data_IF_730677777584
#
_entry.id   IF_730677777584
#
_cell.length_a   1.000
_cell.length_b   1.000
_cell.length_c   1.000
_cell.angle_alpha   90.00
_cell.angle_beta   90.00
_cell.angle_gamma   90.00
#
_symmetry.space_group_name_H-M   'P 1'
#
loop_
_entity.id
_entity.type
_entity.pdbx_description
1 polymer ?
#
# COMPACT_ATOMS: atom_id res chain seq x y z
N UNK A 1 22.19 12.92 -1.03
CA UNK A 1 20.98 13.52 -1.84
C UNK A 1 20.38 12.26 -2.96
N UNK A 2 20.76 11.37 -3.62
CA UNK A 2 20.63 10.21 -3.84
C UNK A 2 19.56 9.00 -3.02
N UNK A 3 20.45 8.79 -1.88
CA UNK A 3 19.71 7.87 -1.17
C UNK A 3 18.19 8.62 -0.33
N UNK A 4 18.22 9.49 -0.14
CA UNK A 4 16.77 10.23 0.49
C UNK A 4 15.89 9.93 -0.60
N UNK A 5 15.84 10.36 -2.02
CA UNK A 5 14.86 9.91 -2.70
C UNK A 5 15.11 8.30 -3.29
N UNK A 6 15.61 7.52 -2.85
CA UNK A 6 15.55 6.44 -3.00
C UNK A 6 14.60 5.62 -1.74
N UNK A 7 14.87 6.04 -0.70
CA UNK A 7 14.11 5.91 0.30
C UNK A 7 12.35 6.38 0.69
N UNK A 8 12.48 7.11 -0.11
CA UNK A 8 11.07 8.04 0.05
C UNK A 8 10.75 7.34 -0.95
N UNK A 9 10.69 7.17 -2.16
CA UNK A 9 10.45 6.52 -3.43
C UNK A 9 9.96 4.87 -3.27
N UNK A 10 10.87 3.92 -1.97
CA UNK A 10 10.30 2.76 -1.66
C UNK A 10 9.42 2.82 -0.67
N UNK A 11 9.39 3.83 0.58
CA UNK A 11 8.15 3.75 1.25
C UNK A 11 6.82 4.31 0.80
N UNK A 12 7.15 5.14 -0.13
CA UNK A 12 5.87 5.53 -1.06
C UNK A 12 5.59 4.51 -1.53
N UNK A 13 6.31 3.81 -2.50
CA UNK A 13 5.73 3.16 -3.71
C UNK A 13 5.32 1.77 -3.06
N UNK A 14 5.88 1.13 -2.10
CA UNK A 14 5.49 -0.30 -1.38
C UNK A 14 4.17 0.18 -0.68
N UNK A 15 4.08 1.23 -0.29
CA UNK A 15 2.95 1.19 1.01
C UNK A 15 1.65 1.64 0.00
N UNK A 16 2.35 2.51 -1.46
CA UNK A 16 0.99 2.67 -2.21
C UNK A 16 0.29 1.32 -2.98
N UNK A 17 1.08 0.42 -3.36
CA UNK A 17 0.60 -1.16 -3.47
C UNK A 17 0.25 -1.49 -2.45
N UNK A 18 0.43 -1.80 -1.26
CA UNK A 18 -0.01 -2.16 -0.06
C UNK A 18 -1.77 -1.89 0.16
N UNK A 19 -2.12 -0.34 0.32
CA UNK A 19 -2.84 0.29 0.38
C UNK A 19 -4.12 0.27 -0.57
N UNK A 20 -3.27 -0.03 -2.24
CA UNK A 20 -4.40 -0.33 -3.36
C UNK A 20 -5.09 -1.88 -2.84
N UNK A 21 -4.00 -2.78 -2.91
CA UNK A 21 -4.33 -4.45 -2.38
C UNK A 21 -5.46 -4.29 -0.95
N UNK A 22 -5.00 -3.74 -0.30
CA UNK A 22 -5.67 -3.57 0.80
C UNK A 22 -7.14 -3.34 0.51
N UNK A 23 -7.85 -2.51 -0.32
CA UNK A 23 -9.04 -1.89 -0.32
C UNK A 23 -9.51 -2.46 -1.53
N UNK A 24 -8.88 -2.97 -2.43
CA UNK A 24 -9.53 -4.03 -3.56
C UNK A 24 -9.70 -5.47 -2.84
N UNK A 25 -9.36 -5.60 -1.90
CA UNK A 25 -9.66 -6.64 -1.01
C UNK A 25 -10.98 -6.51 -0.11
N UNK A 26 -10.97 -5.39 0.22
CA UNK A 26 -12.23 -5.32 1.03
C UNK A 26 -13.16 -4.83 0.24
N UNK A 27 -13.08 -4.36 -1.11
CA UNK A 27 -14.21 -3.68 -1.76
C UNK A 27 -14.71 -4.62 -2.80
N UNK A 28 -14.24 -5.84 -3.28
CA UNK A 28 -14.45 -7.55 -3.43
C UNK A 28 -15.67 -7.83 -2.93
N UNK A 29 -17.03 -8.01 -3.96
CA UNK A 29 -18.20 -8.85 -3.60
C UNK A 29 -18.20 -10.07 -3.68
N UNK A 30 -18.55 -11.18 -3.15
CA UNK A 30 -18.47 -12.36 -3.40
C UNK A 30 -19.24 -12.53 -4.39
N UNK A 31 -20.32 -12.31 -5.32
CA UNK A 31 -20.89 -12.28 -6.17
C UNK A 31 -19.95 -11.67 -7.76
N UNK A 32 -19.03 -11.17 -7.49
CA UNK A 32 -18.00 -10.80 -8.45
C UNK A 32 -17.18 -11.95 -8.13
N UNK A 33 -16.31 -12.08 -7.24
CA UNK A 33 -15.87 -13.48 -7.10
C UNK A 33 -16.48 -14.90 -7.86
N UNK A 34 -17.45 -15.11 -7.45
CA UNK A 34 -18.09 -15.95 -8.31
C UNK A 34 -18.21 -16.15 -9.73
N UNK A 35 -18.60 -14.90 -10.40
CA UNK A 35 -18.67 -14.19 -12.19
C UNK A 35 -17.45 -14.39 -12.43
N UNK A 36 -15.96 -14.28 -11.85
CA UNK A 36 -14.78 -14.62 -12.22
C UNK A 36 -14.73 -15.92 -12.46
N UNK A 37 -15.08 -16.65 -11.29
CA UNK A 37 -15.07 -18.28 -11.42
C UNK A 37 -15.91 -18.77 -12.86
N UNK A 38 -17.07 -18.62 -12.67
CA UNK A 38 -17.77 -18.71 -13.62
C UNK A 38 -17.85 -18.83 -14.96
N UNK A 39 -16.54 -17.13 -15.46
CA UNK A 39 -15.68 -16.64 -16.49
C UNK A 39 -14.30 -17.58 -16.52
N UNK A 40 -14.19 -18.78 -15.76
CA UNK A 40 -13.54 -19.23 -15.80
C UNK A 40 -11.87 -18.53 -15.78
N UNK A 41 -11.76 -17.30 -14.87
CA UNK A 41 -10.62 -16.77 -14.61
C UNK A 41 -10.09 -16.80 -13.60
N UNK A 42 -8.76 -17.74 -13.20
CA UNK A 42 -7.53 -18.08 -12.36
C UNK A 42 -8.06 -17.28 -11.23
N UNK A 43 -7.91 -15.69 -11.03
CA UNK A 43 -8.01 -14.84 -10.88
C UNK A 43 -9.08 -15.21 -9.78
N UNK A 44 -10.36 -16.09 -9.96
CA UNK A 44 -11.55 -16.12 -9.06
C UNK A 44 -11.38 -16.96 -8.55
N UNK A 45 -10.04 -17.62 -8.59
CA UNK A 45 -10.25 -18.89 -7.50
C UNK A 45 -9.08 -18.26 -6.35
N UNK A 46 -8.36 -17.47 -6.51
CA UNK A 46 -7.64 -17.01 -5.63
C UNK A 46 -7.97 -15.89 -5.17
N UNK A 47 -8.97 -15.23 -5.33
CA UNK A 47 -10.07 -14.28 -4.78
C UNK A 47 -10.84 -14.90 -4.06
N UNK A 48 -11.09 -16.13 -4.42
CA UNK A 48 -12.13 -16.94 -3.31
C UNK A 48 -11.35 -17.17 -2.21
N UNK A 49 -10.36 -17.78 -1.92
CA UNK A 49 -9.47 -18.06 -0.97
C UNK A 49 -8.72 -17.13 -0.44
N UNK A 50 -8.33 -15.95 -0.84
CA UNK A 50 -7.87 -14.77 -0.31
C UNK A 50 -9.12 -13.95 0.34
N UNK A 51 -10.42 -13.77 0.31
CA UNK A 51 -11.68 -13.42 0.50
C UNK A 51 -11.95 -14.48 1.98
N UNK A 52 -11.90 -16.12 1.87
CA UNK A 52 -12.38 -16.90 2.96
C UNK A 52 -11.63 -16.51 4.42
N UNK A 53 -10.69 -15.73 3.83
CA UNK A 53 -9.78 -15.50 5.38
C UNK A 53 -9.22 -14.35 5.59
N UNK A 54 -9.94 -13.08 5.07
CA UNK A 54 -9.67 -12.06 4.53
C UNK A 54 -8.87 -11.67 5.61
N UNK A 55 -9.03 -11.77 7.04
CA UNK A 55 -7.62 -11.35 7.77
C UNK A 55 -6.44 -11.63 7.96
N UNK A 56 -6.14 -13.05 7.03
CA UNK A 56 -4.74 -13.11 6.97
C UNK A 56 -4.36 -12.30 5.64
N UNK A 57 -4.65 -12.49 4.76
CA UNK A 57 -3.46 -11.34 3.52
C UNK A 57 -3.99 -10.58 4.23
N UNK A 58 -4.87 -9.88 4.49
CA UNK A 58 -5.20 -8.06 5.28
C UNK A 58 -3.84 -7.56 6.38
N UNK A 59 -3.97 -8.44 6.45
CA UNK A 59 -2.90 -8.20 8.22
C UNK A 59 -1.59 -8.61 7.77
N UNK A 60 -0.83 -9.29 6.62
CA UNK A 60 -0.18 -9.16 6.47
C UNK A 60 0.26 -7.70 5.11
N UNK A 61 -1.04 -7.54 4.46
CA UNK A 61 -0.40 -6.65 3.68
C UNK A 61 -0.22 -5.28 4.71
N UNK A 62 -0.92 -4.53 5.71
CA UNK A 62 -0.94 -3.80 6.98
C UNK A 62 0.44 -4.04 7.50
N UNK A 63 0.90 -5.00 7.63
CA UNK A 63 2.17 -5.23 8.64
C UNK A 63 3.26 -4.99 7.48
N UNK A 64 3.25 -4.81 6.37
CA UNK A 64 4.32 -4.60 5.09
C UNK A 64 4.12 -3.32 4.82
N UNK A 65 3.12 -2.37 5.12
CA UNK A 65 2.79 -1.00 4.71
C UNK A 65 3.30 -0.51 6.28
N UNK A 66 3.30 -0.96 7.63
CA UNK A 66 3.55 -0.53 8.59
C UNK A 66 5.01 -0.71 8.24
N UNK A 67 5.65 -1.64 8.12
CA UNK A 67 7.26 -2.11 7.83
C UNK A 67 7.67 -1.05 6.82
N UNK A 68 6.87 -0.93 5.59
CA UNK A 68 7.74 0.23 4.74
C UNK A 68 7.38 1.89 4.96
N UNK A 69 7.16 2.05 6.07
CA UNK A 69 6.51 3.32 6.28
C UNK A 69 7.74 3.52 7.85
N UNK A 70 7.92 2.60 8.55
CA UNK A 70 8.75 3.00 9.25
C UNK A 70 10.40 3.10 8.38
N UNK A 71 11.17 1.72 8.09
CA UNK A 71 11.67 1.55 7.50
C UNK A 71 12.35 3.11 6.29
N UNK A 72 11.65 3.65 6.12
CA UNK A 72 11.20 4.69 4.67
C UNK A 72 11.46 5.75 5.81
N UNK A 73 10.60 6.13 6.59
CA UNK A 73 10.51 7.40 7.82
C UNK A 73 12.43 7.39 8.46
N UNK A 74 12.70 5.90 8.85
CA UNK A 74 14.26 6.29 9.37
C UNK A 74 15.08 5.91 8.82
N UNK A 75 15.24 6.41 7.36
CA UNK A 75 16.03 6.16 5.83
C UNK A 75 16.23 7.88 6.35
N UNK A 76 14.72 8.39 5.76
CA UNK A 76 14.38 9.87 5.40
C UNK A 76 15.14 11.04 5.87
N UNK A 77 14.93 10.07 7.55
CA UNK A 77 15.16 11.09 9.06
C UNK A 77 16.75 10.97 9.05
N UNK A 78 17.55 9.79 9.13
CA UNK A 78 19.27 9.74 8.81
C UNK A 78 19.58 10.61 7.66
N UNK A 79 18.88 10.99 6.77
CA UNK A 79 19.56 11.31 5.57
C UNK A 79 19.58 13.32 5.58
N UNK A 80 17.87 13.15 6.18
CA UNK A 80 17.28 14.54 6.74
C UNK A 80 18.70 15.15 7.45
N UNK A 81 18.96 14.85 8.73
CA UNK A 81 20.25 15.07 9.52
C UNK A 81 21.50 15.35 8.54
N UNK A 82 21.49 14.30 7.87
CA UNK A 82 23.25 14.44 7.43
C UNK A 82 23.17 16.01 6.35
N UNK A 83 21.95 15.92 5.53
CA UNK A 83 21.90 16.76 4.69
C UNK A 83 21.26 18.08 4.95
N UNK A 84 20.87 18.67 6.45
CA UNK A 84 20.36 19.75 6.31
C UNK A 84 20.50 19.91 7.75
N UNK A 85 21.06 19.10 8.61
CA UNK A 85 21.62 19.65 9.99
C UNK A 85 20.10 18.72 10.58
N UNK A 86 20.36 19.07 11.98
CA UNK A 86 18.82 18.42 13.36
C UNK A 86 18.18 19.11 13.10
N UNK A 87 18.56 21.00 13.10
CA UNK A 87 17.51 21.62 12.92
C UNK A 87 16.05 21.35 11.71
N UNK A 88 16.60 20.81 11.17
CA UNK A 88 15.19 20.37 10.02
C UNK A 88 14.68 19.38 9.82
N UNK A 89 15.43 18.27 11.15
CA UNK A 89 14.63 16.81 11.27
C UNK A 89 13.25 17.33 11.69
N UNK A 90 12.63 18.08 12.49
CA UNK A 90 11.78 17.95 12.79
C UNK A 90 10.45 18.18 11.86
N UNK A 91 10.54 19.03 11.21
CA UNK A 91 10.36 19.92 9.62
C UNK A 91 10.00 18.37 8.90
N UNK A 92 10.86 18.11 8.32
CA UNK A 92 11.03 17.31 7.58
C UNK A 92 10.16 15.69 7.86
N UNK A 93 10.28 15.09 9.18
CA UNK A 93 9.18 14.26 10.11
C UNK A 93 8.06 14.52 10.21
N UNK A 94 7.33 15.72 10.31
CA UNK A 94 6.07 16.27 9.73
C UNK A 94 5.97 16.08 8.52
N UNK A 95 6.57 16.67 7.48
CA UNK A 95 6.41 17.01 5.76
C UNK A 95 6.11 15.19 5.21
N UNK A 96 7.54 14.39 5.94
CA UNK A 96 7.32 13.31 5.56
C UNK A 96 6.28 12.06 5.89
N UNK A 97 5.68 12.57 7.28
CA UNK A 97 4.08 12.15 7.95
C UNK A 97 3.25 12.20 6.86
N UNK A 98 2.71 13.36 6.70
CA UNK A 98 1.60 13.85 5.68
C UNK A 98 1.84 13.80 3.94
N UNK A 99 2.90 13.40 3.75
CA UNK A 99 3.23 12.39 2.54
C UNK A 99 3.04 11.33 2.44
N UNK A 100 3.45 10.42 3.44
CA UNK A 100 2.83 9.21 3.48
C UNK A 100 1.52 9.10 4.03
N UNK A 101 0.69 9.32 4.21
CA UNK A 101 -1.10 9.64 4.61
C UNK A 101 -1.62 9.75 3.85
N UNK A 102 -0.99 11.28 2.74
CA UNK A 102 -2.02 11.53 1.87
C UNK A 102 -1.52 10.71 0.39
N UNK A 103 -0.62 10.45 0.26
CA UNK A 103 0.21 9.56 -0.84
C UNK A 103 0.09 7.79 -0.75
N UNK A 104 0.05 7.70 0.23
CA UNK A 104 0.43 6.16 0.33
C UNK A 104 -0.87 5.97 0.86
N UNK A 105 -1.56 6.26 1.99
CA UNK A 105 -2.53 5.70 2.28
C UNK A 105 -4.15 6.42 1.76
N UNK A 106 -4.44 7.16 1.71
CA UNK A 106 -5.22 8.18 1.48
C UNK A 106 -5.80 7.78 0.31
N UNK A 107 -4.91 8.53 -0.79
CA UNK A 107 -5.06 8.35 -2.47
C UNK A 107 -5.36 6.85 -2.82
N UNK A 108 -4.43 6.21 -2.22
CA UNK A 108 -4.51 5.08 -3.03
C UNK A 108 -5.38 4.08 -2.57
N UNK A 109 -6.01 4.25 -1.00
CA UNK A 109 -7.26 3.48 -0.99
C UNK A 109 -8.54 4.00 -1.63
N UNK A 110 -8.75 5.17 -1.65
CA UNK A 110 -9.58 5.90 -2.15
C UNK A 110 -9.77 5.54 -3.95
N UNK A 111 -8.51 4.96 -4.24
CA UNK A 111 -8.55 4.36 -5.62
C UNK A 111 -8.72 3.11 -5.72
N UNK A 112 -8.50 2.41 -5.00
CA UNK A 112 -8.57 1.05 -4.59
C UNK A 112 -9.58 0.48 -4.30
N UNK A 113 -10.81 1.36 -3.72
CA UNK A 113 -12.01 1.15 -3.71
C UNK A 113 -12.77 1.83 -4.46
N UNK A 114 -12.46 2.32 -5.34
CA UNK A 114 -13.26 3.32 -6.41
C UNK A 114 -13.04 2.79 -7.49
N UNK A 115 -12.18 2.16 -8.03
CA UNK A 115 -11.29 1.09 -9.57
C UNK A 115 -11.44 -0.47 -9.15
N UNK A 116 -12.19 -0.86 -8.19
CA UNK A 116 -11.67 -2.29 -7.30
C UNK A 116 -12.40 -3.15 -8.08
N UNK A 117 -12.84 -3.09 -9.26
CA UNK A 117 -13.58 -4.16 -10.34
C UNK A 117 -12.59 -3.94 -11.49
N UNK A 118 -11.67 -3.27 -11.83
CA UNK A 118 -10.57 -3.35 -12.84
C UNK A 118 -9.59 -3.62 -12.07
N UNK A 119 -8.69 -3.96 -10.93
CA UNK A 119 -7.77 -3.88 -10.08
C UNK A 119 -7.98 -5.13 -9.42
N UNK A 120 -9.17 -5.92 -9.34
CA UNK A 120 -9.52 -7.18 -8.77
C UNK A 120 -8.86 -8.11 -9.41
N UNK A 121 -8.59 -8.26 -10.82
CA UNK A 121 -7.69 -9.44 -11.41
C UNK A 121 -6.48 -9.30 -11.02
N UNK A 122 -6.19 -8.45 -10.85
CA UNK A 122 -4.44 -8.06 -10.67
C UNK A 122 -4.09 -8.46 -9.55
N UNK A 123 -4.76 -7.81 -8.39
CA UNK A 123 -4.84 -8.81 -7.40
C UNK A 123 -4.92 -10.14 -6.30
N UNK A 124 -5.48 -10.60 -7.32
CA UNK A 124 -5.67 -12.32 -7.34
C UNK A 124 -4.92 -12.73 -8.63
N UNK A 125 -3.88 -12.23 -8.87
CA UNK A 125 -2.43 -13.39 -9.83
C UNK A 125 -1.72 -13.85 -8.87
#
# INVERSE_FOLDING_TARGET
>A
MTLLIVFVAMAIGISFVCSIAEAVLLSITPAYVALLQEKGKRSGGMLFQLKENVDRPLTAILTLNTVANTVGAAGVGVQATQLFGDEYLGVASGALTLMILIFSEIIPKTMGAAFWRSLAPTVGY
#
